data_IF_301564094422
#
_entry.id   IF_301564094422
#
_cell.length_a   1.000
_cell.length_b   1.000
_cell.length_c   1.000
_cell.angle_alpha   90.00
_cell.angle_beta   90.00
_cell.angle_gamma   90.00
#
_symmetry.space_group_name_H-M   'P 1'
#
loop_
_entity.id
_entity.type
_entity.pdbx_description
1 polymer ?
#
# COMPACT_ATOMS: atom_id res chain seq x y z
N UNK A 1 4.19 8.63 3.26
CA UNK A 1 4.96 9.12 4.47
C UNK A 1 3.74 8.47 5.92
N UNK A 2 4.07 8.33 6.98
CA UNK A 2 3.72 8.14 8.34
C UNK A 2 2.40 9.24 8.65
N UNK A 3 1.85 9.12 9.33
CA UNK A 3 1.08 10.24 9.55
C UNK A 3 1.39 10.48 10.90
N UNK A 4 1.46 12.10 11.44
CA UNK A 4 2.34 12.37 12.39
C UNK A 4 1.36 11.89 13.55
N UNK A 5 2.04 11.63 14.96
CA UNK A 5 1.66 11.06 16.10
C UNK A 5 1.58 9.61 16.05
N UNK A 6 1.50 8.83 14.81
CA UNK A 6 1.21 7.49 14.69
C UNK A 6 2.55 6.58 14.29
N UNK A 7 3.17 5.91 15.46
CA UNK A 7 4.03 5.84 15.36
C UNK A 7 3.85 3.68 15.50
N UNK A 8 4.92 2.88 15.26
CA UNK A 8 4.81 1.67 15.37
C UNK A 8 3.68 0.81 16.55
N UNK A 9 4.00 1.46 17.83
CA UNK A 9 2.82 0.87 18.62
C UNK A 9 1.64 1.52 18.57
N UNK A 10 1.68 2.52 18.25
CA UNK A 10 -0.24 3.36 17.94
C UNK A 10 -0.68 2.34 16.53
N UNK A 11 0.20 2.36 15.31
CA UNK A 11 -0.20 1.60 14.34
C UNK A 11 -0.32 0.07 14.73
N UNK A 12 0.12 -0.79 15.61
CA UNK A 12 -0.24 -1.68 15.68
C UNK A 12 -1.47 -1.85 16.44
N UNK A 13 -1.84 -1.12 17.61
CA UNK A 13 -2.94 -1.22 18.32
C UNK A 13 -4.22 -0.71 17.50
N UNK A 14 -4.19 -0.14 16.65
CA UNK A 14 -5.45 0.49 15.57
C UNK A 14 -5.64 -0.85 14.98
N UNK A 15 -4.05 -1.93 13.91
CA UNK A 15 -4.24 -2.79 13.38
C UNK A 15 -5.13 -3.74 14.00
N UNK A 16 -4.90 -4.39 15.49
CA UNK A 16 -5.50 -5.42 16.13
C UNK A 16 -6.84 -4.95 16.73
N UNK A 17 -6.95 -3.78 17.41
CA UNK A 17 -8.19 -2.75 17.29
C UNK A 17 -9.53 -3.52 16.58
N UNK A 18 -8.98 -2.74 14.98
CA UNK A 18 -10.26 -2.80 14.20
C UNK A 18 -9.87 -4.09 12.88
N UNK A 19 -8.99 -4.80 13.00
CA UNK A 19 -8.57 -5.35 11.69
C UNK A 19 -9.33 -5.85 10.48
N UNK A 20 -9.59 -4.60 10.11
CA UNK A 20 -9.98 -3.97 8.89
C UNK A 20 -9.63 -3.00 7.99
N UNK A 21 -8.74 -2.63 7.33
CA UNK A 21 -8.07 -2.15 6.28
C UNK A 21 -8.83 -0.46 6.36
N UNK A 22 -9.90 -0.41 5.68
CA UNK A 22 -10.66 0.54 5.34
C UNK A 22 -11.47 1.29 6.67
N UNK A 23 -11.91 0.35 7.95
CA UNK A 23 -11.98 0.94 9.04
C UNK A 23 -10.75 1.40 10.02
N UNK A 24 -10.05 1.20 9.70
CA UNK A 24 -8.50 1.93 10.31
C UNK A 24 -8.13 2.86 9.55
N UNK A 25 -8.24 2.96 8.37
CA UNK A 25 -8.12 4.47 7.30
C UNK A 25 -9.43 5.53 7.96
N UNK A 26 -10.44 5.09 7.91
CA UNK A 26 -11.21 6.15 8.28
C UNK A 26 -11.16 6.40 10.21
N UNK A 27 -11.10 5.97 10.81
CA UNK A 27 -10.69 6.04 12.14
C UNK A 27 -9.54 6.87 12.33
N UNK A 28 -8.50 6.53 11.64
CA UNK A 28 -7.66 7.54 11.35
C UNK A 28 -7.79 8.48 10.82
N UNK A 29 -8.78 8.83 10.09
CA UNK A 29 -9.17 10.02 9.41
C UNK A 29 -9.77 11.06 10.35
N UNK A 30 -10.41 10.48 11.14
CA UNK A 30 -11.22 11.21 12.09
C UNK A 30 -10.24 11.29 13.18
N UNK A 31 -9.56 10.52 13.37
CA UNK A 31 -8.55 10.94 15.03
C UNK A 31 -7.49 12.07 14.39
N UNK A 32 -7.07 12.47 13.68
CA UNK A 32 -6.01 12.81 12.90
C UNK A 32 -6.60 14.16 12.04
N UNK A 33 -7.86 14.25 11.32
CA UNK A 33 -8.63 15.30 10.68
C UNK A 33 -7.48 15.81 9.76
N UNK A 34 -7.08 16.88 9.51
CA UNK A 34 -6.40 17.56 8.51
C UNK A 34 -4.57 17.10 8.80
N UNK A 35 -3.97 16.81 10.13
CA UNK A 35 -2.49 15.70 9.80
C UNK A 35 -2.84 15.03 8.94
N UNK A 36 -3.70 14.05 8.35
CA UNK A 36 -3.76 13.11 7.72
C UNK A 36 -4.03 13.50 6.52
N UNK A 37 -2.75 13.87 5.99
CA UNK A 37 -2.77 13.75 3.54
C UNK A 37 -4.38 13.60 3.29
N UNK A 38 -4.55 14.06 2.14
CA UNK A 38 -6.02 13.59 1.62
C UNK A 38 -6.07 12.49 0.94
N UNK A 39 -4.70 12.22 0.17
CA UNK A 39 -3.98 10.98 -0.61
C UNK A 39 -3.28 9.94 0.35
N UNK A 40 -3.96 9.98 1.41
CA UNK A 40 -3.13 9.37 2.69
C UNK A 40 -3.48 7.82 2.39
N UNK A 41 -4.71 7.51 1.75
CA UNK A 41 -5.80 6.31 1.66
C UNK A 41 -5.22 5.89 0.65
N UNK A 42 -4.72 6.47 -0.51
CA UNK A 42 -4.40 6.08 -1.89
C UNK A 42 -2.81 6.07 -2.07
N UNK A 43 -2.16 6.71 -0.93
CA UNK A 43 -0.47 6.15 -1.09
C UNK A 43 -0.71 4.96 -0.11
N UNK A 44 -1.44 4.73 1.00
CA UNK A 44 -1.25 3.51 1.83
C UNK A 44 -1.92 2.31 0.70
N UNK A 45 -2.59 1.71 -0.17
CA UNK A 45 -2.87 0.84 -1.05
C UNK A 45 -1.91 1.08 -1.79
N UNK A 46 -1.33 2.05 -2.53
CA UNK A 46 0.10 2.00 -3.47
C UNK A 46 0.99 1.14 -2.30
N UNK A 47 1.31 1.32 -1.50
CA UNK A 47 2.89 1.02 -0.66
C UNK A 47 2.07 -0.07 -0.17
N UNK A 48 0.87 -0.68 -0.27
CA UNK A 48 0.50 -2.00 0.23
C UNK A 48 0.56 -3.10 -1.25
N UNK A 49 0.17 -2.68 -2.00
CA UNK A 49 0.68 -3.14 -3.26
C UNK A 49 2.49 -3.39 -3.47
N UNK A 50 2.89 -2.40 -3.47
CA UNK A 50 4.48 -2.43 -3.89
C UNK A 50 4.46 -3.73 -2.91
N UNK A 51 4.53 -3.31 -1.51
CA UNK A 51 4.73 -4.57 -0.80
C UNK A 51 4.13 -6.24 -0.67
N UNK A 52 3.49 -6.03 -1.95
CA UNK A 52 2.90 -7.54 -2.48
C UNK A 52 3.47 -7.41 -3.56
N UNK A 53 3.57 -6.82 -4.41
CA UNK A 53 3.94 -7.07 -6.20
C UNK A 53 4.87 -5.84 -6.28
N UNK A 54 6.07 -6.01 -5.55
CA UNK A 54 6.97 -4.85 -6.34
C UNK A 54 7.63 -5.77 -7.62
N UNK A 55 8.19 -5.34 -8.39
CA UNK A 55 9.20 -6.10 -9.61
C UNK A 55 10.69 -6.65 -8.69
N UNK A 56 10.95 -7.41 -8.68
CA UNK A 56 12.23 -8.20 -8.19
C UNK A 56 13.01 -8.52 -9.84
N UNK A 57 14.23 -8.78 -9.40
CA UNK A 57 15.08 -9.31 -10.27
C UNK A 57 15.27 -10.68 -10.17
N UNK A 58 14.81 -11.78 -10.67
CA UNK A 58 14.71 -13.27 -10.66
C UNK A 58 16.25 -13.67 -10.90
N UNK A 59 16.93 -13.65 -10.39
CA UNK A 59 18.39 -14.24 -10.87
C UNK A 59 18.72 -15.76 -11.56
N UNK A 60 17.49 -16.89 -11.70
CA UNK A 60 17.48 -17.66 -12.16
C UNK A 60 16.65 -17.86 -13.53
N UNK A 61 15.96 -16.62 -14.11
CA UNK A 61 15.75 -16.42 -15.27
C UNK A 61 16.46 -15.29 -15.72
N UNK A 62 17.26 -14.63 -14.60
CA UNK A 62 17.39 -13.02 -15.46
C UNK A 62 16.74 -12.40 -15.90
N UNK A 63 15.62 -12.03 -15.30
CA UNK A 63 14.29 -10.91 -16.10
C UNK A 63 13.53 -10.32 -14.57
N UNK A 64 12.94 -8.95 -15.00
CA UNK A 64 12.44 -8.73 -14.00
C UNK A 64 10.93 -9.13 -13.75
N UNK A 65 10.74 -9.71 -12.67
CA UNK A 65 9.55 -10.43 -12.31
C UNK A 65 8.44 -9.55 -11.04
N UNK A 66 6.98 -10.16 -10.77
CA UNK A 66 6.87 -9.25 -9.36
C UNK A 66 6.42 -10.17 -8.89
N UNK A 67 7.15 -9.94 -7.66
CA UNK A 67 7.46 -10.89 -6.19
C UNK A 67 6.14 -11.90 -5.95
N UNK A 68 4.94 -11.43 -5.75
CA UNK A 68 3.88 -12.22 -6.03
C UNK A 68 2.87 -11.59 -7.42
N UNK A 69 2.04 -12.64 -8.18
CA UNK A 69 1.45 -12.63 -9.11
C UNK A 69 0.36 -11.36 -8.86
N UNK A 70 0.22 -10.78 -9.70
CA UNK A 70 -0.44 -9.76 -9.65
C UNK A 70 -2.37 -10.43 -9.74
N UNK A 71 -3.08 -10.28 -9.05
CA UNK A 71 -4.41 -10.59 -9.42
C UNK A 71 -5.17 -10.46 -10.88
N UNK A 72 -5.96 -11.09 -11.02
CA UNK A 72 -6.48 -11.21 -12.68
C UNK A 72 -7.40 -9.28 -12.73
N UNK A 73 -7.83 -8.73 -11.45
CA UNK A 73 -8.40 -8.10 -11.69
C UNK A 73 -7.49 -6.80 -11.04
N UNK A 74 -6.65 -6.60 -10.71
CA UNK A 74 -5.43 -5.83 -10.55
C UNK A 74 -5.41 -4.31 -11.69
N UNK A 75 -5.43 -4.96 -12.91
CA UNK A 75 -4.92 -4.35 -13.61
C UNK A 75 -6.23 -3.15 -13.97
N UNK A 76 -7.69 -3.93 -13.68
CA UNK A 76 -8.68 -2.77 -14.02
C UNK A 76 -8.69 -1.69 -12.87
N UNK A 77 -8.40 -2.10 -12.07
CA UNK A 77 -8.53 -0.86 -10.53
C UNK A 77 -7.62 -0.01 -10.36
N UNK A 78 -6.60 0.02 -10.90
CA UNK A 78 -5.45 0.75 -11.38
C UNK A 78 -4.82 1.64 -12.05
N UNK A 79 -6.20 1.84 -13.03
CA UNK A 79 -6.03 2.82 -14.32
C UNK A 79 -5.17 2.52 -14.96
N UNK A 80 -4.59 1.30 -15.33
CA UNK A 80 -3.44 0.66 -16.30
C UNK A 80 -1.80 1.27 -15.73
N UNK A 81 -1.81 2.12 -14.56
CA UNK A 81 -0.53 2.48 -14.73
C UNK A 81 -0.11 1.57 -12.92
N UNK A 82 1.22 1.04 -13.26
CA UNK A 82 2.10 -0.33 -12.77
C UNK A 82 3.39 0.46 -12.14
N UNK A 83 3.30 1.77 -12.77
CA UNK A 83 4.89 2.20 -12.38
C UNK A 83 5.46 2.33 -11.07
N UNK A 84 4.26 2.22 -10.63
CA UNK A 84 4.72 3.00 -8.51
C UNK A 84 4.80 1.18 -8.23
N UNK A 85 5.04 0.33 -9.04
CA UNK A 85 5.31 -1.48 -8.44
C UNK A 85 6.73 -1.27 -8.96
N UNK A 86 7.11 -0.49 -9.91
CA UNK A 86 8.72 -0.40 -10.43
C UNK A 86 8.64 -0.51 -11.79
N UNK A 87 8.93 0.45 -12.78
CA UNK A 87 8.58 0.57 -14.03
C UNK A 87 9.72 -0.39 -14.91
N UNK A 88 9.12 -0.35 -16.19
CA UNK A 88 9.67 -1.58 -17.00
C UNK A 88 10.98 -0.25 -17.49
N UNK A 89 11.93 -0.68 -17.71
CA UNK A 89 13.55 -0.39 -18.67
C UNK A 89 13.00 -0.28 -20.25
#
# INVERSE_FOLDING_TARGET
PSVPGIGVARAHALVSKYQNIDRILSVLKFEKGDQMPEDYAKSFNDALAVFQHARIYDINTKELKHMKPLPENFLESLNENLDFLGPYP
#
